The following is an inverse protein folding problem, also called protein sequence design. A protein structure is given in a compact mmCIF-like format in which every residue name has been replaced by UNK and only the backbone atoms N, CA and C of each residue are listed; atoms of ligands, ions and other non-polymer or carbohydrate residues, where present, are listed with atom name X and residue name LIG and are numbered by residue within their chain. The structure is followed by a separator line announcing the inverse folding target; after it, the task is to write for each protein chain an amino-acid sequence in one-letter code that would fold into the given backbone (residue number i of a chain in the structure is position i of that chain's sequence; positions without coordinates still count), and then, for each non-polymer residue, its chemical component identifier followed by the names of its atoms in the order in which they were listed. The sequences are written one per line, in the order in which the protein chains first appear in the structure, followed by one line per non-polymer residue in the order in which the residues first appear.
data_IF_266647044412
#
_entry.id   IF_266647044412
#
_cell.length_a   1.000
_cell.length_b   1.000
_cell.length_c   1.000
_cell.angle_alpha   90.00
_cell.angle_beta   90.00
_cell.angle_gamma   90.00
#
_symmetry.space_group_name_H-M   'P 1'
#
loop_
_entity.id
_entity.type
_entity.pdbx_description
1 polymer ?
#
# COMPACT_ATOMS: atom_id res chain seq x y z
N UNK A 1 18.35 -0.44 25.21
CA UNK A 1 18.54 1.43 25.23
C UNK A 1 17.76 1.23 23.50
N UNK A 2 16.22 1.35 23.65
CA UNK A 2 15.37 0.93 22.61
C UNK A 2 14.90 2.68 22.01
N UNK A 3 15.70 2.68 21.21
CA UNK A 3 15.19 3.68 19.69
C UNK A 3 13.86 3.70 19.70
N UNK A 4 13.10 4.07 19.87
CA UNK A 4 11.63 4.49 19.43
C UNK A 4 11.75 4.50 17.78
N UNK A 5 12.00 4.21 16.99
CA UNK A 5 11.65 4.70 15.77
C UNK A 5 10.23 5.43 15.28
N UNK A 6 10.75 6.91 15.08
CA UNK A 6 9.79 7.78 15.27
C UNK A 6 8.02 7.31 14.93
N UNK A 7 7.54 8.40 14.44
CA UNK A 7 5.99 8.54 14.40
C UNK A 7 5.46 7.89 13.01
N UNK A 8 6.01 6.42 13.09
CA UNK A 8 5.67 5.15 11.69
C UNK A 8 4.12 4.79 11.84
N UNK A 9 3.16 4.33 11.07
CA UNK A 9 2.25 3.39 11.29
C UNK A 9 2.25 2.01 11.63
N UNK A 10 3.19 1.62 11.88
CA UNK A 10 3.77 0.02 11.86
C UNK A 10 3.59 -0.29 13.22
N UNK A 11 2.99 -1.31 13.67
CA UNK A 11 3.18 -2.39 15.57
C UNK A 11 4.53 -2.46 15.67
N UNK A 12 4.87 -1.93 16.95
CA UNK A 12 6.40 -2.17 17.88
C UNK A 12 6.82 -3.26 17.64
N UNK A 13 5.93 -4.77 18.21
CA UNK A 13 6.22 -5.98 18.34
C UNK A 13 6.71 -6.20 17.18
N UNK A 14 7.78 -7.22 17.18
CA UNK A 14 8.47 -7.74 15.96
C UNK A 14 7.47 -8.62 15.13
N UNK A 15 6.92 -9.69 15.94
CA UNK A 15 5.68 -10.48 15.32
C UNK A 15 4.32 -9.89 14.87
N UNK A 16 3.83 -8.95 15.02
CA UNK A 16 2.78 -8.18 14.52
C UNK A 16 3.58 -7.28 13.07
N UNK A 17 4.78 -6.69 13.46
CA UNK A 17 5.52 -6.00 12.26
C UNK A 17 5.87 -7.34 11.25
N UNK A 18 6.55 -8.27 11.59
CA UNK A 18 6.44 -9.63 10.39
C UNK A 18 5.46 -10.30 10.05
N UNK A 19 4.08 -10.02 10.42
CA UNK A 19 2.92 -10.35 10.08
C UNK A 19 2.55 -9.51 9.07
N UNK A 20 2.56 -8.37 9.76
CA UNK A 20 1.89 -7.17 8.75
C UNK A 20 3.23 -7.20 7.44
N UNK A 21 4.20 -7.36 7.43
CA UNK A 21 5.03 -7.42 6.00
C UNK A 21 4.51 -8.60 5.08
N UNK A 22 4.08 -9.91 6.41
CA UNK A 22 3.99 -10.61 5.05
C UNK A 22 2.66 -10.44 4.39
N UNK A 23 1.73 -10.04 5.54
CA UNK A 23 0.35 -10.03 4.58
C UNK A 23 0.73 -9.11 3.84
N UNK A 24 0.80 -7.74 3.90
CA UNK A 24 0.65 -6.52 2.80
C UNK A 24 1.67 -7.14 1.62
N UNK A 25 2.85 -7.88 1.64
CA UNK A 25 3.16 -8.36 0.66
C UNK A 25 2.32 -9.53 -0.30
N UNK A 26 2.01 -10.17 0.54
CA UNK A 26 0.58 -11.29 -0.31
C UNK A 26 -0.35 -10.56 -0.97
N UNK A 27 -1.04 -9.50 -0.36
CA UNK A 27 -1.75 -8.62 -0.85
C UNK A 27 -1.36 -8.28 -2.27
N UNK A 28 -0.82 -7.54 -1.77
CA UNK A 28 0.24 -6.49 -3.44
C UNK A 28 0.63 -7.57 -4.21
N UNK A 29 1.22 -8.90 -3.94
CA UNK A 29 1.83 -9.37 -5.33
C UNK A 29 0.68 -9.92 -5.63
N UNK A 30 -0.53 -10.57 -5.10
CA UNK A 30 -1.58 -10.81 -5.44
C UNK A 30 -2.60 -9.95 -6.47
N UNK A 31 -2.38 -8.75 -6.03
CA UNK A 31 -3.37 -7.64 -6.90
C UNK A 31 -2.26 -7.19 -7.92
N UNK A 32 -1.03 -7.02 -7.90
CA UNK A 32 -0.35 -7.07 -9.16
C UNK A 32 -0.20 -7.82 -9.90
N UNK A 33 -0.47 -9.15 -10.06
CA UNK A 33 -0.33 -10.05 -10.60
C UNK A 33 -1.59 -10.30 -10.96
N UNK A 34 -2.54 -10.22 -10.28
CA UNK A 34 -3.98 -10.43 -11.35
C UNK A 34 -4.29 -9.15 -12.14
N UNK A 35 -3.68 -7.49 -11.72
CA UNK A 35 -3.97 -6.80 -12.40
C UNK A 35 -3.41 -7.18 -14.05
N UNK A 36 -1.75 -7.36 -14.13
CA UNK A 36 -0.91 -8.10 -15.18
C UNK A 36 -1.47 -9.21 -15.94
N UNK A 37 -2.48 -10.43 -15.44
CA UNK A 37 -3.25 -11.44 -15.92
C UNK A 37 -3.99 -10.74 -16.61
N UNK A 38 -4.85 -9.65 -15.84
CA UNK A 38 -5.86 -8.90 -16.66
C UNK A 38 -6.06 -8.38 -18.09
N UNK A 39 -4.54 -7.96 -17.74
CA UNK A 39 -4.30 -6.88 -19.04
C UNK A 39 -3.91 -7.72 -20.24
N UNK A 40 -3.15 -8.87 -20.03
CA UNK A 40 -3.12 -10.06 -20.71
C UNK A 40 -4.35 -10.81 -21.29
N UNK A 41 -5.33 -10.72 -20.83
CA UNK A 41 -6.43 -11.15 -21.44
C UNK A 41 -6.90 -12.11 -20.52
N UNK A 42 -6.40 -13.11 -19.71
CA UNK A 42 -6.68 -14.24 -18.97
C UNK A 42 -7.50 -13.88 -17.85
N UNK A 43 -7.67 -12.65 -17.31
CA UNK A 43 -8.78 -12.39 -16.35
C UNK A 43 -9.30 -11.30 -16.30
N UNK A 44 -10.93 -11.10 -16.23
CA UNK A 44 -12.04 -10.39 -15.85
C UNK A 44 -10.64 -8.63 -15.52
N UNK A 45 -11.08 -7.12 -16.07
CA UNK A 45 -10.97 -6.51 -15.33
C UNK A 45 -11.04 -6.33 -14.23
N UNK A 46 -10.14 -5.82 -13.09
CA UNK A 46 -10.09 -5.50 -11.94
C UNK A 46 -10.70 -3.62 -12.11
N UNK A 47 -11.45 -3.15 -11.07
CA UNK A 47 -11.63 -1.92 -11.02
C UNK A 47 -10.57 -0.82 -11.07
N UNK A 48 -10.80 0.00 -11.62
CA UNK A 48 -9.94 0.84 -12.18
C UNK A 48 -9.28 0.93 -12.98
N UNK A 49 -8.86 2.03 -13.94
CA UNK A 49 -7.72 1.76 -15.08
C UNK A 49 -6.26 1.10 -14.66
N UNK A 50 -6.00 0.21 -14.81
CA UNK A 50 -4.65 -0.04 -14.32
C UNK A 50 -3.77 -0.39 -15.89
N UNK A 51 -2.56 -0.30 -15.69
CA UNK A 51 -1.59 -0.73 -16.78
C UNK A 51 -0.35 -1.27 -16.08
N UNK A 52 0.18 -2.56 -17.28
CA UNK A 52 1.15 -3.11 -16.99
C UNK A 52 2.22 -2.75 -15.61
N UNK A 53 2.99 -1.14 -15.87
CA UNK A 53 3.33 -0.80 -15.41
C UNK A 53 3.54 -0.46 -13.88
N UNK A 54 1.92 0.05 -13.49
CA UNK A 54 1.63 -0.33 -12.43
C UNK A 54 1.27 -1.63 -11.83
N UNK A 55 0.93 -2.79 -12.56
CA UNK A 55 0.80 -3.94 -12.12
C UNK A 55 2.27 -4.55 -11.51
N UNK A 56 3.07 -3.87 -12.30
CA UNK A 56 4.80 -4.36 -11.76
C UNK A 56 5.05 -3.30 -10.90
N UNK A 57 4.72 -2.41 -10.51
CA UNK A 57 5.10 -1.53 -9.36
C UNK A 57 4.25 -2.20 -8.45
N UNK A 58 3.32 -2.54 -8.50
CA UNK A 58 2.71 -3.20 -7.30
C UNK A 58 3.76 -4.40 -6.32
N UNK A 59 4.20 -5.45 -7.66
CA UNK A 59 4.90 -6.90 -7.68
C UNK A 59 6.18 -6.51 -6.77
N UNK A 60 6.56 -5.34 -6.88
CA UNK A 60 7.86 -4.61 -6.73
C UNK A 60 8.00 -3.96 -5.06
N UNK A 61 6.85 -3.54 -4.85
CA UNK A 61 6.17 -3.43 -3.43
C UNK A 61 6.20 -4.17 -2.63
N UNK A 62 5.43 -5.34 -3.44
CA UNK A 62 5.41 -6.85 -2.73
C UNK A 62 6.21 -7.29 -2.37
N UNK A 63 7.26 -7.70 -3.21
CA UNK A 63 8.80 -7.95 -3.00
C UNK A 63 9.27 -7.13 -1.94
N UNK A 64 9.58 -5.89 -1.46
CA UNK A 64 10.16 -5.30 -0.56
C UNK A 64 9.44 -5.30 1.23
N UNK A 65 8.23 -5.55 1.12
CA UNK A 65 7.74 -6.02 2.19
C UNK A 65 7.84 -7.63 2.38
N UNK A 66 8.04 -8.67 1.68
CA UNK A 66 8.00 -9.61 1.73
C UNK A 66 9.98 -9.99 2.07
N UNK A 67 10.45 -9.54 1.32
CA UNK A 67 12.06 -9.61 1.91
C UNK A 67 12.32 -8.82 3.37
N UNK A 68 11.48 -8.35 3.83
CA UNK A 68 11.51 -8.30 5.09
C UNK A 68 10.68 -8.95 6.80
N UNK A 69 10.26 -9.79 5.87
CA UNK A 69 10.07 -10.86 6.72
C UNK A 69 10.56 -11.35 7.52
N UNK A 70 11.94 -12.10 7.28
CA UNK A 70 12.98 -12.82 7.34
C UNK A 70 14.11 -11.85 8.30
N UNK A 71 14.06 -11.21 8.48
CA UNK A 71 15.02 -10.06 9.12
C UNK A 71 14.06 -9.46 10.50
N UNK A 72 13.26 -9.47 10.03
CA UNK A 72 12.16 -8.91 11.45
C UNK A 72 11.88 -10.15 12.09
N UNK A 73 11.48 -11.18 11.87
CA UNK A 73 11.61 -12.54 12.61
C UNK A 73 13.11 -12.75 13.38
N UNK A 74 14.30 -12.27 13.08
CA UNK A 74 15.36 -12.44 13.34
C UNK A 74 15.01 -11.26 14.32
N UNK A 75 14.82 -10.21 14.53
CA UNK A 75 14.74 -8.78 15.43
C UNK A 75 15.98 -7.99 14.89
N UNK A 76 16.22 -8.06 14.05
CA UNK A 76 17.39 -7.11 13.37
C UNK A 76 16.50 -5.37 12.85
N UNK A 77 17.51 -4.74 12.97
CA UNK A 77 17.12 -3.46 12.31
C UNK A 77 16.70 -3.33 10.77
N UNK A 78 17.25 -4.18 10.01
CA UNK A 78 17.24 -4.21 8.47
C UNK A 78 15.70 -4.88 8.18
N UNK A 79 14.73 -5.43 9.07
CA UNK A 79 13.54 -5.65 9.06
C UNK A 79 12.76 -4.46 9.17
N UNK A 80 12.47 -3.52 10.12
CA UNK A 80 11.76 -2.36 9.81
C UNK A 80 12.56 -1.36 9.00
N UNK A 81 14.19 -1.55 8.27
CA UNK A 81 13.81 -0.66 6.95
C UNK A 81 13.37 -1.25 5.85
N UNK A 82 13.12 -2.34 5.61
CA UNK A 82 12.23 -3.22 4.50
C UNK A 82 10.82 -2.40 4.79
N UNK A 83 10.42 -2.75 5.93
CA UNK A 83 8.83 -1.95 5.90
C UNK A 83 8.94 -0.73 5.65
N UNK A 84 9.93 0.32 6.16
CA UNK A 84 9.66 1.65 5.97
C UNK A 84 9.77 1.81 4.11
N UNK A 85 10.36 1.14 4.08
CA UNK A 85 10.97 1.44 2.52
C UNK A 85 9.59 0.69 1.40
N UNK A 86 8.96 -0.47 2.29
CA UNK A 86 7.62 -0.89 1.49
C UNK A 86 6.57 0.16 1.99
N UNK A 87 6.41 1.09 2.98
CA UNK A 87 5.14 1.81 2.96
C UNK A 87 5.69 2.96 2.47
N UNK A 88 7.33 3.17 1.97
CA UNK A 88 7.41 4.52 0.65
C UNK A 88 7.44 4.39 -0.10
N UNK A 89 7.13 3.34 -0.89
CA UNK A 89 6.37 2.79 -2.30
C UNK A 89 5.64 2.80 -2.60
N UNK A 90 4.77 2.74 -1.34
CA UNK A 90 3.52 2.48 -1.66
C UNK A 90 2.95 3.69 -1.54
N UNK A 91 2.96 4.54 -0.27
CA UNK A 91 2.78 5.82 -0.80
C UNK A 91 2.89 7.15 -1.65
N UNK A 92 4.31 6.40 -2.59
CA UNK A 92 4.77 7.44 -3.52
C UNK A 92 3.21 6.67 -4.69
N UNK A 93 3.07 5.81 -4.32
CA UNK A 93 2.23 4.90 -6.00
C UNK A 93 0.99 5.80 -5.19
N UNK A 94 0.22 6.07 -3.94
CA UNK A 94 -0.87 6.33 -3.99
C UNK A 94 -0.59 7.79 -4.04
N UNK A 95 0.12 8.53 -3.93
CA UNK A 95 0.21 9.61 -3.96
C UNK A 95 0.53 10.52 -5.56
N UNK A 96 1.01 9.49 -6.58
CA UNK A 96 0.88 9.30 -7.59
C UNK A 96 -0.46 9.45 -8.15
N UNK A 97 -1.17 8.51 -8.15
CA UNK A 97 -2.47 8.53 -8.54
C UNK A 97 -3.28 9.53 -7.69
N UNK A 98 -3.21 10.01 -6.42
CA UNK A 98 -3.80 11.14 -5.55
C UNK A 98 -3.51 12.13 -7.06
N UNK A 99 -2.59 12.51 -7.42
CA UNK A 99 -2.29 13.50 -8.70
C UNK A 99 -2.69 13.32 -9.84
N UNK A 100 -3.01 11.81 -10.51
CA UNK A 100 -3.83 11.82 -11.63
C UNK A 100 -5.04 12.26 -11.38
N UNK A 101 -5.87 12.09 -9.85
CA UNK A 101 -6.97 12.33 -9.67
C UNK A 101 -7.38 13.92 -9.97
N UNK A 102 -6.45 14.26 -8.97
CA UNK A 102 -6.83 15.59 -8.91
C UNK A 102 -6.84 16.13 -10.51
N UNK A 103 -5.72 15.98 -11.04
CA UNK A 103 -5.94 16.16 -13.00
C UNK A 103 -6.45 16.46 -13.26
N UNK A 104 -7.36 15.22 -13.57
CA UNK A 104 -8.74 14.68 -14.09
C UNK A 104 -9.98 15.40 -13.43
N UNK A 105 -10.29 15.54 -11.96
CA UNK A 105 -10.96 16.76 -11.55
C UNK A 105 -11.32 17.81 -11.94
N UNK A 106 -9.64 18.77 -12.02
CA UNK A 106 -9.20 19.68 -12.68
C UNK A 106 -10.27 20.05 -14.21
N UNK A 107 -9.77 18.86 -15.18
CA UNK A 107 -10.14 18.91 -16.23
C UNK A 107 -11.98 18.58 -16.13
N UNK A 108 -12.37 17.73 -15.51
CA UNK A 108 -13.69 18.05 -15.19
C UNK A 108 -14.28 19.07 -14.99
N UNK A 109 -13.82 20.08 -13.98
CA UNK A 109 -14.35 21.34 -12.98
C UNK A 109 -14.24 22.09 -14.63
N UNK A 110 -13.49 22.15 -15.20
CA UNK A 110 -12.61 23.17 -16.42
C UNK A 110 -13.50 22.70 -17.80
N UNK A 111 -14.58 21.70 -18.20
CA UNK A 111 -14.89 21.28 -18.90
C UNK A 111 -14.13 20.92 -20.13
N UNK A 112 -12.99 20.33 -19.95
CA UNK A 112 -12.72 19.78 -21.37
C UNK A 112 -12.96 19.00 -22.21
N UNK A 113 -12.98 18.60 -22.96
CA UNK A 113 -13.97 18.02 -23.82
C UNK A 113 -13.25 16.29 -23.88
N UNK A 114 -12.23 16.24 -23.17
CA UNK A 114 -11.92 14.72 -22.90
C UNK A 114 -12.44 14.42 -21.06
N UNK A 115 -12.96 15.38 -20.77
CA UNK A 115 -13.05 14.90 -19.05
C UNK A 115 -14.58 15.09 -18.94
N UNK A 116 -15.70 15.67 -19.71
CA UNK A 116 -17.08 15.78 -19.11
C UNK A 116 -17.56 14.49 -19.00
N UNK A 117 -17.06 13.52 -19.02
CA UNK A 117 -18.15 12.29 -18.33
C UNK A 117 -16.73 11.41 -17.33
N UNK A 118 -15.83 12.30 -16.78
CA UNK A 118 -14.92 11.71 -15.93
C UNK A 118 -15.94 11.35 -14.56
N UNK A 119 -15.63 10.32 -13.89
CA UNK A 119 -16.14 10.07 -12.70
C UNK A 119 -14.99 9.31 -11.64
N UNK A 120 -14.88 9.65 -10.64
CA UNK A 120 -14.09 9.47 -9.51
C UNK A 120 -14.03 8.10 -9.42
N UNK A 121 -14.70 7.20 -9.76
CA UNK A 121 -14.84 5.62 -10.00
C UNK A 121 -13.75 5.16 -10.98
N UNK A 122 -13.81 6.04 -11.92
CA UNK A 122 -12.79 5.15 -13.18
C UNK A 122 -10.91 5.60 -12.80
N UNK A 123 -10.79 6.18 -11.35
CA UNK A 123 -9.42 5.97 -11.08
C UNK A 123 -9.32 5.73 -9.53
N UNK A 124 -10.26 4.99 -9.32
CA UNK A 124 -10.16 4.02 -7.82
C UNK A 124 -9.20 2.93 -8.16
N UNK A 125 -8.20 2.70 -8.75
CA UNK A 125 -6.98 2.09 -9.07
C UNK A 125 -6.76 1.20 -7.96
N UNK A 126 -6.02 0.12 -7.93
CA UNK A 126 -5.52 -0.96 -7.09
C UNK A 126 -4.63 -0.26 -5.57
N UNK A 127 -3.60 1.17 -6.30
CA UNK A 127 -3.29 1.99 -5.58
C UNK A 127 -3.52 2.73 -4.46
N UNK A 128 -4.87 3.23 -4.66
CA UNK A 128 -5.94 3.57 -3.57
C UNK A 128 -6.16 2.97 -2.91
N UNK A 129 -6.85 1.58 -3.28
CA UNK A 129 -7.49 1.05 -1.66
C UNK A 129 -6.48 0.14 -1.27
N UNK A 130 -5.65 -0.44 -1.74
CA UNK A 130 -4.21 -1.13 -0.87
C UNK A 130 -3.38 -0.44 0.04
N UNK A 131 -3.05 0.95 -0.82
CA UNK A 131 -2.57 1.73 0.23
C UNK A 131 -3.77 2.06 1.70
N UNK A 132 -4.98 2.79 1.73
CA UNK A 132 -5.85 3.39 2.35
C UNK A 132 -6.18 1.43 3.38
N UNK A 133 -6.19 0.46 2.82
CA UNK A 133 -6.27 -0.65 3.48
C UNK A 133 -5.02 -1.04 4.70
N UNK A 134 -3.86 -0.75 3.99
CA UNK A 134 -2.17 -1.03 4.22
C UNK A 134 -2.16 0.22 5.84
N UNK A 135 -2.91 1.31 5.71
CA UNK A 135 -2.84 2.09 6.92
C UNK A 135 -3.72 1.99 7.89
N UNK A 136 -5.21 1.29 7.29
CA UNK A 136 -6.11 1.37 8.59
C UNK A 136 -5.66 0.24 9.17
N UNK A 137 -5.08 -1.40 8.56
CA UNK A 137 -4.59 -2.39 9.54
C UNK A 137 -3.70 -1.88 10.65
N UNK A 138 -2.49 -1.53 9.73
CA UNK A 138 -1.69 -0.97 10.87
C UNK A 138 -2.04 0.30 11.82
N UNK A 139 -2.69 0.80 11.73
CA UNK A 139 -2.74 1.61 13.44
C UNK A 139 -4.01 0.69 13.69
N UNK A 140 -5.12 -0.41 13.52
CA UNK A 140 -5.66 -1.23 13.96
C UNK A 140 -4.50 -2.39 15.29
N UNK A 141 -3.62 -2.34 14.08
CA UNK A 141 -2.43 -3.46 14.77
C UNK A 141 -1.87 -2.27 15.94
N UNK A 142 -1.31 -0.94 15.70
CA UNK A 142 -1.30 -0.57 16.75
C UNK A 142 -1.80 -0.21 17.85
N UNK A 143 -2.90 -0.11 17.59
CA UNK A 143 -4.29 0.30 18.87
C UNK A 143 -4.17 -0.97 19.65
N UNK A 144 -4.01 -2.09 18.92
CA UNK A 144 -4.16 -3.49 19.69
C UNK A 144 -2.86 -3.86 20.40
N UNK A 145 -1.84 -3.16 20.19
CA UNK A 145 -0.59 -3.49 21.22
C UNK A 145 -0.76 -2.13 22.27
N UNK A 146 -1.78 -1.29 22.18
CA UNK A 146 -1.63 -0.74 23.52
C UNK A 146 -2.35 -0.59 24.70
N UNK A 147 -2.98 -1.60 25.42
CA UNK A 147 -3.65 -1.51 26.06
C UNK A 147 -3.76 -1.58 27.51
N UNK A 148 -2.15 -1.22 28.01
CA UNK A 148 -2.12 -1.45 29.14
C UNK A 148 -0.98 -0.21 30.09
N UNK A 149 -0.92 0.88 29.49
CA UNK A 149 -1.03 2.24 30.54
C UNK A 149 -1.22 2.73 31.16
N UNK A 150 -2.82 2.32 31.57
CA UNK A 150 -4.10 3.81 31.65
C UNK A 150 -4.47 3.06 32.55
N UNK A 151 -3.52 2.65 33.98
CA UNK A 151 -4.38 1.88 35.19
C UNK A 151 -3.01 1.97 36.64
N UNK A 152 -2.78 3.14 36.86
CA UNK A 152 -1.94 3.33 38.28
C UNK A 152 -2.08 4.79 38.61
#
# INVERSE_FOLDING_TARGET
MSRRFGPFFFPEGRGLAGGLAGLAGVVYFSVGFLQIASLAGVLPPITGQGDLLTGLLLIIVAAVFLKGIRPLSEGTEEGYAHLVVGYMLATILFGLQVLVIGTNALGWLLQFPGWVEWSLAQDLTPQIWLFAILVVVSIILRLAESPKEVSE
#
